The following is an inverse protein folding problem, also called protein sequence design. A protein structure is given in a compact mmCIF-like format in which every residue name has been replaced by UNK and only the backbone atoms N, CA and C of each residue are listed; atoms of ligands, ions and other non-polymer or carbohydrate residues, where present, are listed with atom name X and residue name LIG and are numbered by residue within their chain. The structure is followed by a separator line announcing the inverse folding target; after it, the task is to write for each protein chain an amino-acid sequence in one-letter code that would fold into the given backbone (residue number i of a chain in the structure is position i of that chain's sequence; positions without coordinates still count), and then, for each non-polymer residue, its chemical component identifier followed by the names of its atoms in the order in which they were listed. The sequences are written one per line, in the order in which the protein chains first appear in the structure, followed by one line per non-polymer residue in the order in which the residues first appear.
data_IF_627028561023
#
_entry.id   IF_627028561023
#
_cell.length_a   1.000
_cell.length_b   1.000
_cell.length_c   1.000
_cell.angle_alpha   90.00
_cell.angle_beta   90.00
_cell.angle_gamma   90.00
#
_symmetry.space_group_name_H-M   'P 1'
#
loop_
_entity.id
_entity.type
_entity.pdbx_description
1 polymer ?
#
# COMPACT_ATOMS: atom_id res chain seq x y z
N UNK A 1 -15.64 4.37 7.68
CA UNK A 1 -14.72 3.72 7.50
C UNK A 1 -13.33 4.79 7.65
N UNK A 2 -12.88 5.39 9.48
CA UNK A 2 -11.95 6.41 9.15
C UNK A 2 -10.39 5.34 10.07
N UNK A 3 -9.78 5.01 8.93
CA UNK A 3 -8.31 3.96 9.41
C UNK A 3 -7.56 4.96 10.30
N UNK A 4 -6.81 4.35 10.83
CA UNK A 4 -5.97 5.25 11.48
C UNK A 4 -4.49 5.62 10.48
N UNK A 5 -4.24 6.91 10.44
CA UNK A 5 -3.58 7.17 9.16
C UNK A 5 -1.95 7.42 10.06
N UNK A 6 -1.19 6.23 9.47
CA UNK A 6 0.40 5.54 9.62
C UNK A 6 0.73 7.30 9.21
N UNK A 7 1.84 8.07 10.44
CA UNK A 7 2.31 9.16 10.08
C UNK A 7 4.34 8.53 10.63
N UNK A 8 5.11 8.96 9.44
CA UNK A 8 6.17 8.52 9.63
C UNK A 8 6.59 9.64 10.47
N UNK A 9 7.14 9.43 11.55
CA UNK A 9 8.17 11.12 12.59
C UNK A 9 9.32 10.15 12.64
N UNK A 10 10.37 11.12 12.51
CA UNK A 10 11.83 10.86 12.66
C UNK A 10 12.44 11.84 14.49
N UNK A 11 12.88 10.48 15.10
CA UNK A 11 13.31 11.25 16.49
C UNK A 11 14.69 11.12 16.82
N UNK A 12 15.18 12.17 15.89
CA UNK A 12 17.08 12.23 16.10
C UNK A 12 17.18 11.49 15.01
N UNK A 13 18.68 10.35 15.67
CA UNK A 13 19.15 9.21 14.73
C UNK A 13 17.92 8.30 14.52
N UNK A 14 17.10 8.07 15.25
CA UNK A 14 16.59 6.15 15.91
C UNK A 14 15.74 6.59 14.10
N UNK A 15 15.06 5.68 13.20
CA UNK A 15 14.06 5.24 12.82
C UNK A 15 13.13 4.35 13.67
N UNK A 16 12.17 4.65 13.92
CA UNK A 16 10.88 4.50 14.78
C UNK A 16 9.54 4.30 14.30
N UNK A 17 8.76 3.21 13.88
CA UNK A 17 7.48 3.68 13.10
C UNK A 17 6.28 4.02 14.30
N UNK A 18 5.97 5.27 14.96
CA UNK A 18 5.01 5.68 15.31
C UNK A 18 3.99 5.47 14.98
N UNK A 19 2.67 5.05 14.90
CA UNK A 19 1.74 5.23 14.67
C UNK A 19 1.07 6.17 15.18
N UNK A 20 0.46 7.41 14.65
CA UNK A 20 -0.14 8.34 15.20
C UNK A 20 -1.66 8.22 14.92
N UNK A 21 -2.52 8.04 16.11
CA UNK A 21 -4.34 8.39 15.82
C UNK A 21 -4.33 9.45 15.98
N UNK A 22 -5.40 10.51 15.87
CA UNK A 22 -5.68 11.68 16.63
C UNK A 22 -5.45 11.85 17.94
N UNK A 23 -4.11 12.46 18.42
CA UNK A 23 -4.12 12.98 19.78
C UNK A 23 -2.43 12.55 20.30
N UNK A 24 -2.72 12.50 21.66
CA UNK A 24 -1.81 11.64 22.91
C UNK A 24 -1.12 10.36 22.37
N UNK A 25 -1.67 9.95 21.40
CA UNK A 25 -1.27 8.31 21.67
C UNK A 25 -0.37 8.08 20.56
N UNK A 26 0.89 6.72 20.72
CA UNK A 26 1.98 6.07 20.42
C UNK A 26 1.82 4.73 20.30
N UNK A 27 1.96 4.22 18.57
CA UNK A 27 2.07 2.97 18.55
C UNK A 27 2.71 2.28 18.20
N UNK A 28 3.58 1.64 18.35
CA UNK A 28 5.11 0.80 17.65
C UNK A 28 4.97 -0.26 16.58
N UNK A 29 5.67 -0.07 15.52
CA UNK A 29 5.80 -1.15 14.62
C UNK A 29 6.32 -2.51 14.68
N UNK A 30 5.95 -3.02 16.31
CA UNK A 30 6.46 -4.45 16.07
C UNK A 30 5.19 -5.30 15.82
N UNK A 31 6.24 -6.35 15.23
CA UNK A 31 4.62 -7.59 14.93
C UNK A 31 3.88 -8.02 16.15
N UNK A 32 5.13 -8.17 17.54
CA UNK A 32 4.35 -8.44 18.44
C UNK A 32 3.34 -7.80 19.00
N UNK A 33 3.57 -6.91 19.24
CA UNK A 33 2.21 -5.58 19.51
C UNK A 33 1.11 -5.72 18.49
N UNK A 34 1.08 -6.68 17.47
CA UNK A 34 -0.08 -7.07 16.41
C UNK A 34 -0.51 -7.77 16.72
N UNK A 35 -2.18 -8.26 16.73
CA UNK A 35 -2.97 -9.10 17.07
C UNK A 35 -4.10 -9.35 16.22
N UNK A 36 -4.05 -10.47 14.95
CA UNK A 36 -5.18 -10.17 14.10
C UNK A 36 -6.37 -10.66 14.57
N UNK A 37 -7.29 -9.48 13.80
CA UNK A 37 -9.36 -9.56 14.55
C UNK A 37 -9.86 -10.14 13.30
N UNK A 38 -9.43 -10.30 12.33
CA UNK A 38 -9.79 -11.04 11.19
C UNK A 38 -9.85 -9.60 10.14
N UNK A 39 -10.40 -10.22 8.45
CA UNK A 39 -11.02 -9.39 7.77
C UNK A 39 -9.63 -8.18 7.00
N UNK A 40 -8.47 -8.75 7.61
CA UNK A 40 -7.20 -7.91 6.82
C UNK A 40 -6.92 -6.97 8.02
N UNK A 41 -7.69 -6.90 9.34
CA UNK A 41 -7.28 -5.80 9.88
C UNK A 41 -6.62 -6.67 11.83
N UNK A 42 -5.65 -5.75 12.29
CA UNK A 42 -4.97 -6.08 13.37
C UNK A 42 -5.23 -5.25 14.55
N UNK A 43 -5.55 -5.77 15.24
CA UNK A 43 -5.19 -4.63 16.71
C UNK A 43 -3.42 -4.23 16.99
N UNK A 44 -3.42 -3.19 16.71
CA UNK A 44 -1.77 -2.56 17.31
C UNK A 44 -2.27 -2.11 18.78
N UNK A 45 -1.19 -2.24 19.91
CA UNK A 45 -0.65 -2.18 21.03
C UNK A 45 0.19 -0.76 21.43
N UNK A 46 -0.25 0.23 21.86
CA UNK A 46 0.63 1.33 22.35
C UNK A 46 0.09 1.54 23.38
N UNK A 47 0.88 3.36 23.60
CA UNK A 47 0.72 3.91 24.74
C UNK A 47 0.17 5.42 24.51
N UNK A 48 -1.17 6.10 25.82
CA UNK A 48 -1.30 6.94 25.72
C UNK A 48 -0.44 8.23 26.78
N UNK A 49 0.10 8.72 26.37
CA UNK A 49 1.08 9.64 27.23
C UNK A 49 0.33 11.02 27.28
N UNK A 50 0.28 11.67 28.70
CA UNK A 50 -0.04 13.28 28.81
C UNK A 50 0.71 13.44 29.91
N UNK A 51 0.68 15.21 30.34
CA UNK A 51 0.92 15.31 30.90
C UNK A 51 -0.01 16.54 31.91
N UNK A 52 -0.06 16.54 33.07
CA UNK A 52 -0.96 17.22 33.66
C UNK A 52 0.10 18.05 35.01
N UNK A 53 -0.56 19.53 34.77
CA UNK A 53 -0.16 20.22 36.31
C UNK A 53 -0.90 19.76 37.41
N UNK A 54 0.12 19.64 38.44
CA UNK A 54 -0.58 19.24 39.79
C UNK A 54 -0.17 20.25 40.75
N UNK A 55 -0.69 20.47 41.97
CA UNK A 55 0.33 21.74 43.17
C UNK A 55 1.41 21.32 43.74
N UNK A 56 2.07 19.85 43.34
CA UNK A 56 3.43 19.53 43.50
C UNK A 56 4.08 19.47 42.12
N UNK A 57 3.73 19.85 41.41
CA UNK A 57 4.61 20.35 40.09
C UNK A 57 3.98 19.20 38.49
N UNK A 58 4.61 19.06 37.77
CA UNK A 58 4.04 18.38 36.47
C UNK A 58 4.20 16.77 36.65
N UNK A 59 2.75 16.09 36.54
CA UNK A 59 2.69 14.46 36.33
C UNK A 59 2.82 14.48 34.64
N UNK A 60 3.50 13.07 34.94
CA UNK A 60 2.86 11.95 33.59
C UNK A 60 1.86 11.05 34.06
N UNK A 61 0.83 11.24 32.86
CA UNK A 61 -0.07 10.28 32.85
C UNK A 61 0.13 8.99 32.16
N UNK A 62 0.72 7.98 31.70
CA UNK A 62 0.39 6.76 30.78
C UNK A 62 -0.33 5.88 31.24
N UNK A 63 -1.43 5.38 30.07
CA UNK A 63 -2.04 4.30 29.61
C UNK A 63 -1.84 3.38 28.69
N UNK A 64 -2.20 2.20 28.64
CA UNK A 64 -2.44 1.22 27.35
C UNK A 64 -3.44 1.96 25.91
N UNK A 65 -2.98 2.32 25.51
CA UNK A 65 -3.79 2.03 24.73
C UNK A 65 -4.20 0.97 23.68
N UNK A 66 -5.20 0.52 22.61
CA UNK A 66 -5.31 -0.33 21.38
C UNK A 66 -6.03 0.06 20.58
N UNK A 67 -5.74 0.32 19.32
CA UNK A 67 -6.41 0.87 18.06
C UNK A 67 -6.08 -0.09 17.12
N UNK A 68 -6.92 -0.18 15.78
CA UNK A 68 -6.94 -1.27 14.53
C UNK A 68 -6.08 -0.48 13.50
N UNK A 69 -5.60 -1.07 12.77
CA UNK A 69 -4.90 -0.94 11.72
C UNK A 69 -4.92 -1.65 10.71
N UNK A 70 -4.89 -1.70 9.26
CA UNK A 70 -4.61 -2.89 8.08
C UNK A 70 -3.60 -3.46 8.74
N UNK A 71 -3.53 -4.90 8.51
CA UNK A 71 -2.60 -6.04 8.78
C UNK A 71 -1.80 -5.67 7.37
N UNK A 72 -0.19 -5.02 7.57
CA UNK A 72 0.74 -5.30 6.65
C UNK A 72 0.93 -6.87 5.66
N UNK A 73 0.84 -6.36 4.33
CA UNK A 73 1.31 -7.52 3.52
C UNK A 73 0.59 -7.11 1.89
N UNK A 74 0.55 -8.06 1.54
CA UNK A 74 0.25 -8.59 -0.31
C UNK A 74 -1.38 -7.71 -0.34
N UNK A 75 -1.53 -6.68 -1.00
CA UNK A 75 -2.88 -6.33 -1.33
C UNK A 75 -3.57 -7.47 -1.64
N UNK A 76 -3.17 -8.20 -2.61
CA UNK A 76 -4.51 -9.51 -2.95
C UNK A 76 -5.10 -10.14 -1.67
N UNK A 77 -3.93 -10.38 -1.03
CA UNK A 77 -4.18 -11.23 0.49
C UNK A 77 -5.30 -9.96 1.41
N UNK A 78 -5.21 -9.32 1.34
CA UNK A 78 -6.03 -8.11 2.39
C UNK A 78 -7.47 -8.20 1.54
N UNK A 79 -7.85 -7.97 0.14
CA UNK A 79 -8.62 -8.02 -0.64
C UNK A 79 -9.85 -9.42 0.18
N UNK A 80 -8.97 -10.66 -0.14
CA UNK A 80 -8.98 -12.13 0.33
C UNK A 80 -9.42 -12.19 1.29
N UNK A 81 -8.72 -11.73 2.36
CA UNK A 81 -9.55 -11.49 4.01
C UNK A 81 -10.67 -10.44 3.80
N UNK A 82 -10.32 -9.39 3.62
CA UNK A 82 -11.70 -8.60 3.98
C UNK A 82 -12.76 -9.02 3.38
N UNK A 83 -12.67 -9.87 1.62
CA UNK A 83 -13.90 -11.08 1.66
C UNK A 83 -14.26 -12.34 2.05
N UNK A 84 -13.53 -12.69 2.85
CA UNK A 84 -13.51 -13.70 3.30
C UNK A 84 -13.84 -15.16 2.47
N UNK A 85 -12.90 -14.89 1.43
CA UNK A 85 -12.57 -15.76 0.50
C UNK A 85 -11.11 -16.38 0.03
N UNK A 86 -10.95 -17.84 -0.13
CA UNK A 86 -9.75 -17.93 -0.48
C UNK A 86 -9.54 -17.98 -1.76
N UNK A 87 -9.85 -17.80 -2.71
CA UNK A 87 -9.94 -18.32 -3.74
C UNK A 87 -10.02 -16.97 -4.47
N UNK A 88 -8.21 -16.62 -5.21
CA UNK A 88 -8.92 -15.20 -5.72
C UNK A 88 -9.74 -14.91 -7.24
N UNK A 89 -10.33 -16.20 -8.01
CA UNK A 89 -10.70 -16.31 -8.68
C UNK A 89 -12.43 -15.61 -8.76
N UNK A 90 -12.60 -16.17 -7.13
CA UNK A 90 -14.27 -15.45 -6.64
C UNK A 90 -13.95 -14.33 -6.26
N UNK A 91 -12.84 -12.91 -6.34
CA UNK A 91 -12.95 -11.59 -5.92
C UNK A 91 -14.11 -10.98 -6.51
N UNK A 92 -14.85 -10.24 -5.53
CA UNK A 92 -16.15 -9.07 -6.07
C UNK A 92 -14.84 -7.71 -6.13
N UNK A 93 -14.36 -7.59 -7.39
CA UNK A 93 -13.17 -6.50 -7.66
C UNK A 93 -14.37 -4.70 -7.53
N UNK A 94 -15.53 -5.24 -7.19
CA UNK A 94 -16.52 -3.57 -7.10
C UNK A 94 -16.32 -3.08 -6.09
N UNK A 95 -16.32 -4.41 -4.88
CA UNK A 95 -15.98 -4.17 -3.76
C UNK A 95 -14.64 -3.92 -3.38
N UNK A 96 -13.74 -4.86 -3.86
CA UNK A 96 -12.32 -4.50 -4.22
C UNK A 96 -12.21 -3.15 -4.16
N UNK A 97 -12.64 -2.36 -5.48
CA UNK A 97 -12.41 -0.92 -6.05
C UNK A 97 -12.40 0.24 -4.57
N UNK A 98 -14.10 -0.58 -4.07
CA UNK A 98 -14.50 0.54 -3.03
C UNK A 98 -13.41 0.60 -1.82
N UNK A 99 -13.27 -0.85 -1.72
CA UNK A 99 -12.24 -0.98 0.13
C UNK A 99 -11.16 -0.19 -0.46
N UNK A 100 -10.27 -0.50 -1.92
CA UNK A 100 -8.92 0.06 -1.41
C UNK A 100 -8.61 1.50 -1.92
N UNK A 101 -9.60 2.43 -2.19
CA UNK A 101 -9.72 3.63 -2.42
C UNK A 101 -9.24 4.40 -1.36
N UNK A 102 -8.18 5.32 -1.57
CA UNK A 102 -7.39 6.11 -0.84
C UNK A 102 -6.44 5.19 0.06
N UNK A 103 -6.58 4.14 -0.10
CA UNK A 103 -5.21 3.58 0.56
C UNK A 103 -3.71 3.84 0.01
N UNK A 104 -3.26 3.79 0.79
CA UNK A 104 -1.53 3.53 0.87
C UNK A 104 -0.93 2.13 0.33
N UNK A 105 -0.20 2.48 -0.95
CA UNK A 105 0.47 1.19 -1.50
C UNK A 105 2.11 1.31 -1.19
N UNK A 106 3.11 0.58 -1.30
CA UNK A 106 4.53 0.38 -1.58
C UNK A 106 4.72 -0.27 -2.67
N UNK A 107 5.34 -0.14 -3.59
CA UNK A 107 5.83 -0.81 -4.80
C UNK A 107 6.88 -1.63 -4.31
N UNK A 108 6.65 -3.36 -4.43
CA UNK A 108 7.95 -3.83 -4.32
C UNK A 108 9.15 -3.64 -4.84
N UNK A 109 8.92 -3.56 -6.27
CA UNK A 109 10.02 -2.84 -7.59
C UNK A 109 10.91 -1.80 -7.06
N UNK A 110 9.90 -1.02 -6.85
CA UNK A 110 10.96 0.48 -6.39
C UNK A 110 11.24 0.88 -5.11
N UNK A 111 10.37 0.08 -4.38
CA UNK A 111 10.09 0.75 -2.57
C UNK A 111 9.13 2.20 -2.70
N UNK A 112 8.87 2.42 -4.08
CA UNK A 112 7.86 4.08 -4.55
C UNK A 112 6.93 3.28 -3.23
N UNK A 113 5.99 4.86 -2.54
CA UNK A 113 4.53 4.93 -2.05
C UNK A 113 3.69 5.46 -2.97
N UNK A 114 2.64 5.17 -3.00
CA UNK A 114 1.67 5.43 -3.51
C UNK A 114 0.85 5.47 -3.37
N UNK A 115 -0.64 6.76 -3.65
CA UNK A 115 -2.28 6.25 -2.88
C UNK A 115 -3.00 5.72 -4.39
N UNK A 116 -3.91 4.67 -3.59
CA UNK A 116 -4.58 3.38 -4.66
C UNK A 116 -5.65 5.14 -4.71
N UNK A 117 -6.06 5.32 -6.21
CA UNK A 117 -7.56 6.02 -6.80
C UNK A 117 -8.41 4.67 -7.26
N UNK A 118 -7.65 3.78 -7.58
CA UNK A 118 -8.94 2.43 -8.20
C UNK A 118 -7.81 1.25 -8.71
N UNK A 119 -8.68 0.60 -9.51
CA UNK A 119 -8.67 -0.67 -10.20
C UNK A 119 -8.80 -0.21 -11.72
N UNK A 120 -7.91 -1.04 -12.36
CA UNK A 120 -8.68 -0.72 -13.62
C UNK A 120 -9.20 -1.35 -14.38
N UNK A 121 -9.96 -1.14 -15.54
CA UNK A 121 -10.90 -1.70 -15.62
C UNK A 121 -10.37 -2.98 -16.84
N UNK A 122 -9.12 -3.60 -17.27
CA UNK A 122 -8.95 -4.53 -18.22
C UNK A 122 -7.89 -5.49 -17.08
N UNK A 123 -7.50 -6.43 -17.36
CA UNK A 123 -6.75 -7.25 -16.30
C UNK A 123 -5.18 -6.91 -17.03
N UNK A 124 -4.20 -6.95 -16.24
CA UNK A 124 -2.54 -6.55 -16.62
C UNK A 124 -2.13 -7.11 -17.94
N UNK A 125 -2.27 -8.16 -18.41
CA UNK A 125 -2.06 -8.85 -19.61
C UNK A 125 -3.27 -8.18 -20.70
N UNK A 126 -3.93 -7.59 -20.41
CA UNK A 126 -4.91 -6.89 -21.66
C UNK A 126 -4.66 -5.51 -21.35
N UNK A 127 -3.78 -5.00 -20.19
CA UNK A 127 -4.09 -3.19 -20.26
C UNK A 127 -2.65 -2.70 -20.60
N UNK A 128 -2.79 -1.98 -21.72
CA UNK A 128 -2.02 -1.30 -22.55
C UNK A 128 -1.37 -0.28 -21.87
N UNK A 129 -0.15 0.25 -22.13
CA UNK A 129 -0.07 1.84 -21.73
C UNK A 129 1.51 2.06 -23.06
N UNK A 130 1.54 3.41 -22.96
CA UNK A 130 2.54 3.53 -24.15
C UNK A 130 3.97 3.84 -22.28
N UNK A 131 4.54 2.81 -23.90
CA UNK A 131 6.01 3.37 -23.41
C UNK A 131 7.32 4.35 -23.92
N UNK A 132 7.11 5.46 -23.02
CA UNK A 132 8.63 6.12 -23.62
C UNK A 132 9.85 5.77 -23.68
N UNK A 133 10.33 5.06 -24.26
CA UNK A 133 12.12 4.92 -23.91
C UNK A 133 12.77 6.58 -23.55
N UNK A 134 14.00 5.34 -22.52
CA UNK A 134 15.05 6.65 -22.77
C UNK A 134 15.64 7.12 -24.17
N UNK A 135 16.24 8.42 -24.77
CA UNK A 135 17.03 8.18 -25.61
C UNK A 135 18.46 7.91 -25.15
N UNK A 136 18.78 6.48 -25.16
CA UNK A 136 20.07 6.05 -24.85
C UNK A 136 20.45 4.34 -24.78
N UNK A 137 19.43 3.86 -24.67
CA UNK A 137 19.56 2.30 -24.75
C UNK A 137 20.01 1.32 -25.95
N UNK A 138 19.51 2.05 -27.32
CA UNK A 138 19.89 1.68 -28.80
C UNK A 138 20.80 2.56 -29.28
N UNK A 139 21.81 2.77 -29.67
CA UNK A 139 22.99 3.55 -30.36
C UNK A 139 21.73 4.01 -32.11
N UNK A 140 20.74 4.17 -31.70
CA UNK A 140 19.91 4.24 -32.80
C UNK A 140 19.35 5.77 -32.82
N UNK A 141 20.58 6.80 -33.85
CA UNK A 141 19.54 8.29 -33.93
C UNK A 141 18.38 8.35 -34.81
N UNK A 142 17.40 7.45 -34.73
CA UNK A 142 16.17 7.51 -35.16
C UNK A 142 14.66 7.78 -33.82
N UNK A 143 13.92 9.21 -34.24
CA UNK A 143 12.75 9.34 -33.52
C UNK A 143 12.55 7.91 -32.62
N UNK A 144 12.08 8.17 -31.24
CA UNK A 144 11.64 7.28 -30.41
C UNK A 144 10.26 7.11 -30.09
N UNK A 145 10.25 6.31 -31.37
CA UNK A 145 8.36 6.00 -31.59
C UNK A 145 7.80 5.53 -30.10
N UNK A 146 6.60 5.62 -29.69
CA UNK A 146 6.12 5.57 -28.54
C UNK A 146 5.63 4.05 -28.86
N UNK A 147 5.81 3.27 -28.30
CA UNK A 147 5.40 1.62 -28.13
C UNK A 147 4.68 1.02 -27.05
N UNK A 148 4.08 0.65 -28.03
CA UNK A 148 2.40 0.22 -27.03
C UNK A 148 2.76 -1.15 -26.48
N UNK A 149 2.72 -1.10 -24.84
CA UNK A 149 3.15 -2.56 -24.25
C UNK A 149 2.25 -2.82 -23.15
N UNK A 150 2.01 -4.25 -22.81
CA UNK A 150 1.08 -4.61 -21.59
C UNK A 150 1.67 -4.16 -20.51
N UNK A 151 0.85 -4.33 -18.97
CA UNK A 151 1.95 -3.45 -18.08
C UNK A 151 1.70 -5.11 -18.00
N UNK A 152 1.70 -6.45 -17.88
CA UNK A 152 2.35 -7.83 -17.60
C UNK A 152 3.78 -7.86 -18.65
N UNK A 153 3.07 -7.25 -19.85
CA UNK A 153 4.62 -7.57 -20.48
C UNK A 153 5.90 -6.32 -20.11
N UNK A 154 5.27 -5.37 -19.62
CA UNK A 154 6.47 -4.05 -19.15
C UNK A 154 7.45 -4.87 -17.32
N UNK A 155 6.49 -5.61 -17.04
CA UNK A 155 7.14 -6.53 -15.44
C UNK A 155 7.74 -7.33 -15.85
N UNK A 156 7.43 -8.48 -17.22
CA UNK A 156 8.24 -9.02 -17.25
C UNK A 156 9.38 -8.96 -17.85
N UNK A 157 9.73 -8.23 -18.40
CA UNK A 157 10.76 -7.88 -20.14
C UNK A 157 11.61 -7.24 -18.67
N UNK A 158 10.77 -5.59 -18.48
CA UNK A 158 12.09 -4.60 -18.43
C UNK A 158 12.01 -5.07 -16.49
N UNK A 159 11.61 -5.37 -16.05
CA UNK A 159 11.85 -5.81 -14.45
C UNK A 159 12.62 -7.20 -13.71
N UNK A 160 12.05 -8.32 -14.62
CA UNK A 160 12.09 -10.02 -14.47
C UNK A 160 11.21 -10.43 -13.37
N UNK A 161 10.19 -9.62 -13.48
CA UNK A 161 8.77 -10.22 -12.85
C UNK A 161 7.69 -10.95 -13.04
N UNK A 162 7.81 -11.73 -13.22
CA UNK A 162 6.62 -12.95 -13.13
C UNK A 162 5.44 -12.63 -12.50
N UNK A 163 4.36 -12.42 -13.13
CA UNK A 163 2.99 -11.95 -12.36
C UNK A 163 2.05 -12.70 -11.77
N UNK A 164 2.53 -14.41 -12.53
CA UNK A 164 1.30 -15.27 -12.35
C UNK A 164 0.11 -15.31 -12.61
N UNK A 165 -0.46 -15.67 -11.37
CA UNK A 165 -1.94 -15.16 -11.62
C UNK A 165 -2.62 -13.97 -11.53
N UNK A 166 -1.67 -13.00 -11.14
CA UNK A 166 -2.04 -11.55 -10.95
C UNK A 166 -1.81 -10.78 -12.48
N UNK A 167 -1.53 -11.55 -13.09
CA UNK A 167 -1.36 -10.97 -14.86
C UNK A 167 -2.71 -11.02 -15.55
N UNK A 168 -4.02 -11.76 -14.59
CA UNK A 168 -4.97 -12.00 -15.20
C UNK A 168 -5.79 -11.35 -13.94
N UNK A 169 -5.58 -10.41 -13.58
CA UNK A 169 -6.38 -9.59 -12.55
C UNK A 169 -6.15 -8.08 -12.79
N UNK A 170 -6.78 -7.37 -12.77
CA UNK A 170 -7.35 -5.57 -12.60
C UNK A 170 -5.83 -5.21 -11.74
N UNK A 171 -4.98 -4.20 -12.66
CA UNK A 171 -4.24 -3.43 -11.93
C UNK A 171 -4.60 -2.54 -10.58
N UNK A 172 -3.88 -1.69 -9.78
CA UNK A 172 -4.14 -0.64 -8.82
C UNK A 172 -3.39 0.40 -9.56
N UNK A 173 -4.25 1.41 -10.13
CA UNK A 173 -4.12 2.93 -10.53
C UNK A 173 -3.62 3.31 -9.71
N UNK A 174 -2.57 3.91 -9.44
CA UNK A 174 -1.84 4.97 -8.64
C UNK A 174 -1.57 6.17 -9.55
N UNK A 175 -2.10 6.47 -11.28
CA UNK A 175 -1.43 7.35 -11.83
C UNK A 175 -2.15 8.86 -11.59
N UNK A 176 -2.14 9.74 -12.91
CA UNK A 176 -3.14 11.22 -12.93
C UNK A 176 -3.59 10.42 -13.96
N UNK A 177 -5.08 11.21 -14.12
CA UNK A 177 -5.73 11.44 -14.94
C UNK A 177 -4.71 11.03 -16.58
N UNK A 178 -3.91 12.35 -16.48
CA UNK A 178 -3.01 12.33 -17.82
C UNK A 178 -1.76 11.65 -18.23
N UNK A 179 -1.07 10.75 -16.57
CA UNK A 179 -0.42 10.31 -16.88
C UNK A 179 -0.62 8.92 -15.80
N UNK A 180 -1.49 8.04 -16.59
CA UNK A 180 -2.13 6.58 -15.08
C UNK A 180 -0.46 5.67 -15.63
N UNK A 181 -0.38 5.13 -13.89
CA UNK A 181 0.64 4.10 -13.70
C UNK A 181 -0.27 3.34 -12.53
N UNK A 182 -0.12 2.13 -13.31
CA UNK A 182 -0.60 0.74 -12.89
C UNK A 182 0.56 -0.22 -12.58
N UNK A 183 -0.29 -0.83 -11.12
CA UNK A 183 0.59 -1.52 -10.40
C UNK A 183 -0.16 -2.91 -10.72
N UNK A 184 0.48 -4.09 -10.86
CA UNK A 184 0.14 -5.46 -10.80
C UNK A 184 -0.20 -5.28 -9.01
N UNK A 185 -1.35 -6.44 -9.13
CA UNK A 185 -1.64 -6.81 -7.60
C UNK A 185 -0.20 -7.32 -6.64
N UNK A 186 0.61 -8.72 -7.50
CA UNK A 186 2.01 -9.14 -6.81
C UNK A 186 2.77 -8.37 -6.55
N UNK A 187 3.28 -6.81 -6.53
CA UNK A 187 4.12 -6.43 -6.37
C UNK A 187 3.34 -4.92 -5.72
N UNK A 188 2.69 -5.21 -4.89
CA UNK A 188 1.74 -4.13 -4.10
C UNK A 188 1.50 -4.36 -3.11
N UNK A 189 2.08 -4.15 -1.61
CA UNK A 189 1.66 -4.71 -0.26
C UNK A 189 1.59 -2.94 0.21
N UNK A 190 0.84 -2.73 1.07
CA UNK A 190 0.20 -1.71 2.41
C UNK A 190 0.99 -1.89 2.95
N UNK A 191 0.93 -0.90 4.14
CA UNK A 191 2.15 -0.58 5.54
C UNK A 191 0.87 -0.17 6.02
#
# INVERSE_FOLDING_TARGET
MNWCRIKWTRFGDYHELILFNKGKSFFHDDSRMLTSVGGGVSSCRGLHSSFHSTQGGLSLNLDVSTTMILTPGPVIDFVRANQGIQDARKIDWIKAKKMLRNMRVKATHSNREFKIKGLSEKPCNELYFILKEKPGDTGSRGEVKPKEITVYEYFRRHLNLELRTSAYFPCIDVGKPIKPIYLPLAVSKHD
#
